data_IF_617575391085
#
_entry.id   IF_617575391085
#
_cell.length_a   1.000
_cell.length_b   1.000
_cell.length_c   1.000
_cell.angle_alpha   90.00
_cell.angle_beta   90.00
_cell.angle_gamma   90.00
#
_symmetry.space_group_name_H-M   'P 1'
#
loop_
_entity.id
_entity.type
_entity.pdbx_description
1 polymer ?
#
# COMPACT_ATOMS: atom_id res chain seq x y z
N UNK A 1 4.27 8.66 23.66
CA UNK A 1 4.84 9.52 22.78
C UNK A 1 5.73 8.53 21.55
N UNK A 2 6.82 7.91 22.18
CA UNK A 2 7.68 6.69 21.20
C UNK A 2 6.56 5.94 19.92
N UNK A 3 5.26 5.68 20.22
CA UNK A 3 4.20 4.97 19.46
C UNK A 3 3.80 5.96 18.59
N UNK A 4 3.66 7.58 18.61
CA UNK A 4 2.79 8.19 17.70
C UNK A 4 4.18 8.36 16.62
N UNK A 5 5.59 8.58 17.08
CA UNK A 5 6.79 9.27 16.48
C UNK A 5 7.04 7.51 15.45
N UNK A 6 6.34 6.47 15.53
CA UNK A 6 6.28 5.59 14.39
C UNK A 6 5.45 5.11 13.78
N UNK A 7 5.21 6.63 13.47
CA UNK A 7 3.71 6.61 12.71
C UNK A 7 4.32 7.82 11.44
N UNK A 8 4.72 7.11 10.18
CA UNK A 8 5.27 7.81 8.85
C UNK A 8 4.01 8.81 8.41
N UNK A 9 3.37 9.54 8.74
CA UNK A 9 2.61 10.64 8.37
C UNK A 9 2.86 10.88 6.87
N UNK A 10 4.16 11.45 6.53
CA UNK A 10 4.51 11.43 5.12
C UNK A 10 4.31 10.27 4.16
N UNK A 11 3.98 9.05 4.52
CA UNK A 11 3.62 8.29 3.90
C UNK A 11 2.27 7.85 3.54
N UNK A 12 1.20 8.20 4.24
CA UNK A 12 -0.09 8.77 3.93
C UNK A 12 -0.35 9.51 2.40
N UNK A 13 0.80 10.84 2.17
CA UNK A 13 0.36 11.22 1.45
C UNK A 13 0.70 10.58 -0.32
N UNK A 14 1.98 10.08 -0.09
CA UNK A 14 2.51 9.20 -0.78
C UNK A 14 1.46 7.93 -1.62
N UNK A 15 1.24 6.99 -0.35
CA UNK A 15 0.25 6.06 -0.84
C UNK A 15 -0.92 6.39 -1.45
N UNK A 16 -1.92 7.58 -0.94
CA UNK A 16 -2.98 8.10 -1.59
C UNK A 16 -2.63 8.50 -2.85
N UNK A 17 -1.63 8.93 -3.76
CA UNK A 17 -1.17 10.13 -4.95
C UNK A 17 -0.51 8.73 -5.79
N UNK A 18 0.02 7.78 -4.69
CA UNK A 18 -0.08 5.81 -5.93
C UNK A 18 -1.59 5.56 -6.20
N UNK A 19 -2.64 5.37 -5.01
CA UNK A 19 -3.57 5.11 -5.34
C UNK A 19 -4.63 5.77 -6.34
N UNK A 20 -4.28 6.77 -6.62
CA UNK A 20 -4.90 7.61 -7.33
C UNK A 20 -4.31 7.86 -9.17
N UNK A 21 -3.47 7.15 -9.11
CA UNK A 21 -2.46 7.00 -10.39
C UNK A 21 -1.54 8.29 -10.42
N UNK A 22 -0.69 8.44 -9.67
CA UNK A 22 0.35 9.20 -9.78
C UNK A 22 1.59 8.50 -10.11
N UNK A 23 2.78 8.65 -10.91
CA UNK A 23 3.70 8.74 -11.71
C UNK A 23 4.89 7.98 -10.35
N UNK A 24 5.63 6.58 -10.31
CA UNK A 24 6.39 6.56 -9.65
C UNK A 24 7.47 7.46 -9.10
N UNK A 25 8.21 8.03 -10.37
CA UNK A 25 9.20 8.78 -9.97
C UNK A 25 8.39 10.10 -8.97
N UNK A 26 7.39 10.50 -9.28
CA UNK A 26 6.37 11.71 -8.87
C UNK A 26 6.34 11.92 -7.18
N UNK A 27 6.01 10.13 -6.82
CA UNK A 27 5.83 10.12 -5.66
C UNK A 27 7.14 10.06 -4.67
N UNK A 28 8.01 9.40 -5.58
CA UNK A 28 9.70 9.19 -4.87
C UNK A 28 10.14 10.98 -4.88
N UNK A 29 9.82 11.53 -5.34
CA UNK A 29 10.21 13.42 -4.85
C UNK A 29 9.49 14.04 -3.72
N UNK A 30 8.43 13.51 -2.98
CA UNK A 30 7.70 13.86 -1.95
C UNK A 30 8.01 13.63 -0.95
N UNK A 31 8.84 12.23 -0.48
CA UNK A 31 9.39 11.79 0.13
C UNK A 31 10.77 11.54 0.71
N UNK A 32 11.44 11.96 1.59
CA UNK A 32 12.59 11.47 1.95
C UNK A 32 13.40 9.96 2.06
N UNK A 33 12.18 9.20 1.96
CA UNK A 33 12.20 7.77 2.48
C UNK A 33 12.78 7.56 0.77
N UNK A 34 13.88 6.44 1.05
CA UNK A 34 14.45 5.33 -0.07
C UNK A 34 13.42 4.93 -0.85
N UNK A 35 13.24 4.70 -2.33
CA UNK A 35 12.34 3.79 -3.05
C UNK A 35 12.23 2.99 -2.73
N UNK A 36 13.14 1.54 -2.79
CA UNK A 36 13.26 0.23 -2.45
C UNK A 36 12.00 0.29 -0.94
N UNK A 37 12.32 1.38 0.30
CA UNK A 37 11.56 1.33 1.61
C UNK A 37 10.25 1.71 0.95
N UNK A 38 9.66 2.13 0.22
CA UNK A 38 8.30 2.75 -0.08
C UNK A 38 7.72 1.60 -0.86
N UNK A 39 8.01 1.00 -1.89
CA UNK A 39 7.90 -0.36 -2.68
C UNK A 39 7.33 -1.35 -1.81
N UNK A 40 8.30 -1.78 -0.24
CA UNK A 40 8.28 -2.67 0.62
C UNK A 40 7.24 -2.08 1.55
N UNK A 41 7.04 -0.84 1.87
CA UNK A 41 6.01 -0.39 2.95
C UNK A 41 4.09 -0.75 2.01
N UNK A 42 4.35 -0.67 0.10
CA UNK A 42 2.93 -0.68 -0.35
C UNK A 42 2.73 -1.82 -0.80
N UNK A 43 3.76 -3.35 -0.84
CA UNK A 43 3.68 -4.61 -0.28
C UNK A 43 3.28 -4.87 0.24
N UNK A 44 3.57 -4.17 1.73
CA UNK A 44 3.12 -4.55 2.90
C UNK A 44 1.66 -4.00 3.38
N UNK A 45 1.36 -3.13 2.40
CA UNK A 45 0.09 -2.70 2.68
C UNK A 45 -0.97 -3.39 1.95
N UNK A 46 -0.79 -3.74 0.91
CA UNK A 46 -1.48 -4.28 -0.06
C UNK A 46 -1.62 -6.27 0.65
N UNK A 47 -0.99 -6.52 1.05
CA UNK A 47 -0.75 -7.23 1.70
C UNK A 47 -1.63 -7.43 3.11
N UNK A 48 -1.55 -6.34 3.99
CA UNK A 48 -2.25 -6.21 5.07
C UNK A 48 -3.89 -5.49 4.59
N UNK A 49 -3.82 -5.26 3.21
CA UNK A 49 -5.54 -4.70 2.81
C UNK A 49 -6.26 -5.92 2.31
N UNK A 50 -5.45 -7.52 2.19
CA UNK A 50 -6.49 -8.54 2.38
C UNK A 50 -6.80 -9.19 3.21
N UNK A 51 -5.80 -9.29 4.15
CA UNK A 51 -5.96 -9.97 5.35
C UNK A 51 -7.54 -8.88 5.66
N UNK A 52 -7.70 -7.80 6.03
CA UNK A 52 -8.07 -6.99 6.49
C UNK A 52 -9.74 -7.36 5.66
N UNK A 53 -9.54 -7.39 4.21
CA UNK A 53 -11.01 -8.01 3.21
C UNK A 53 -11.46 -9.50 3.88
N UNK A 54 -10.55 -10.47 4.38
CA UNK A 54 -11.13 -11.44 4.82
C UNK A 54 -11.54 -11.29 6.02
N UNK A 55 -10.82 -10.83 7.15
CA UNK A 55 -11.41 -10.07 8.41
C UNK A 55 -12.79 -9.72 8.01
N UNK A 56 -13.07 -8.78 7.47
CA UNK A 56 -14.41 -7.68 7.32
C UNK A 56 -15.72 -8.53 7.07
N UNK A 57 -15.01 -9.48 6.01
CA UNK A 57 -16.03 -10.71 5.20
C UNK A 57 -16.23 -12.01 6.38
N UNK A 58 -15.61 -12.34 7.39
CA UNK A 58 -15.62 -13.12 8.57
C UNK A 58 -16.23 -12.36 9.58
N UNK A 59 -16.39 -10.74 9.74
CA UNK A 59 -17.37 -10.12 10.75
C UNK A 59 -18.61 -10.11 9.83
N UNK A 60 -18.82 -10.43 8.78
CA UNK A 60 -20.22 -10.27 8.01
C UNK A 60 -20.40 -8.78 7.36
N UNK A 61 -19.14 -7.97 7.21
CA UNK A 61 -19.31 -7.08 6.68
C UNK A 61 -19.14 -6.75 5.52
N UNK A 62 -19.49 -7.15 4.31
CA UNK A 62 -19.71 -7.43 2.88
C UNK A 62 -19.21 -6.18 2.19
N UNK A 63 -19.82 -4.41 2.70
CA UNK A 63 -19.19 -3.35 2.27
C UNK A 63 -17.51 -3.25 2.39
N UNK A 64 -17.64 -3.14 3.61
CA UNK A 64 -15.90 -3.10 3.66
C UNK A 64 -15.15 -4.22 3.40
N UNK A 65 -15.41 -5.47 3.22
CA UNK A 65 -14.71 -6.35 2.39
C UNK A 65 -14.64 -6.16 0.62
N UNK A 66 -15.49 -5.14 -0.02
CA UNK A 66 -15.31 -4.79 -1.17
C UNK A 66 -14.30 -3.93 -1.10
N UNK A 67 -14.91 -2.72 -0.08
CA UNK A 67 -14.17 -1.71 0.02
C UNK A 67 -11.92 -2.05 -0.06
N UNK A 68 -12.07 -2.63 1.11
CA UNK A 68 -10.65 -3.11 1.03
C UNK A 68 -9.91 -4.06 0.13
N UNK A 69 -10.91 -5.15 -0.69
CA UNK A 69 -10.61 -5.34 -1.74
C UNK A 69 -10.18 -4.36 -3.06
N UNK A 70 -10.89 -3.23 -3.50
CA UNK A 70 -10.73 -2.56 -4.02
C UNK A 70 -9.49 -1.22 -3.55
N UNK A 71 -9.45 -1.06 -2.47
CA UNK A 71 -8.12 -0.67 -2.21
C UNK A 71 -6.74 -1.59 -2.80
N UNK A 72 -7.00 -2.82 -2.26
CA UNK A 72 -6.02 -3.43 -2.58
C UNK A 72 -5.13 -3.49 -3.83
N UNK A 73 -6.31 -3.47 -4.26
CA UNK A 73 -6.13 -3.59 -6.09
C UNK A 73 -5.41 -2.44 -6.65
N UNK A 74 -5.81 -0.86 -5.78
CA UNK A 74 -5.45 0.11 -6.81
C UNK A 74 -3.57 0.20 -6.09
N UNK A 75 -3.24 -0.37 -4.67
CA UNK A 75 -1.79 -0.13 -4.84
C UNK A 75 -1.22 -1.16 -5.45
N UNK A 76 -1.69 -2.34 -6.14
CA UNK A 76 -0.77 -3.44 -6.87
C UNK A 76 -0.95 -2.76 -8.17
N UNK A 77 -0.29 -2.09 -8.63
CA UNK A 77 0.50 -1.91 -9.85
C UNK A 77 2.03 -1.35 -10.29
N UNK A 78 2.31 -1.52 -11.29
CA UNK A 78 3.59 -1.09 -11.85
C UNK A 78 4.68 -1.49 -11.14
N UNK A 79 5.69 -1.01 -10.64
CA UNK A 79 6.80 -1.24 -9.72
C UNK A 79 6.38 -2.06 -8.87
N UNK A 80 5.46 -1.75 -8.13
CA UNK A 80 4.98 -2.71 -7.14
C UNK A 80 4.93 -4.03 -7.03
N UNK A 81 4.20 -4.71 -8.48
CA UNK A 81 4.08 -5.90 -8.86
C UNK A 81 5.13 -6.56 -9.39
N UNK A 82 6.27 -5.69 -10.19
CA UNK A 82 7.69 -6.61 -10.53
C UNK A 82 8.13 -7.65 -9.92
N UNK A 83 7.84 -8.98 -10.69
CA UNK A 83 8.50 -10.42 -9.80
C UNK A 83 9.90 -10.15 -9.70
N UNK A 84 10.31 -10.80 -8.93
CA UNK A 84 11.44 -11.24 -8.56
C UNK A 84 12.55 -11.87 -9.97
N UNK A 85 13.57 -11.54 -10.23
CA UNK A 85 14.47 -12.03 -11.05
C UNK A 85 14.88 -13.43 -10.75
N UNK A 86 14.13 -14.16 -9.64
CA UNK A 86 15.13 -15.33 -8.99
C UNK A 86 13.73 -16.35 -9.02
N UNK A 87 12.68 -15.57 -9.50
CA UNK A 87 11.31 -16.59 -9.49
C UNK A 87 10.74 -16.87 -10.67
N UNK A 88 11.39 -16.78 -11.70
CA UNK A 88 11.17 -16.76 -13.29
C UNK A 88 10.49 -17.89 -13.42
#
# INVERSE_FOLDING_TARGET
DDYIDSIKEQLVEVTYDWCSGADFETICKKTDSYEGSVIRTLRRLHELLRDLSTAAREIGNAELSTRFTEASEKVNRGIVVAASLYVL
#
